data_IF_262184111506
#
_entry.id   IF_262184111506
#
_cell.length_a   1.000
_cell.length_b   1.000
_cell.length_c   1.000
_cell.angle_alpha   90.00
_cell.angle_beta   90.00
_cell.angle_gamma   90.00
#
_symmetry.space_group_name_H-M   'P 1'
#
loop_
_entity.id
_entity.type
_entity.pdbx_description
1 polymer ?
#
# COMPACT_ATOMS: atom_id res chain seq x y z
N UNK A 1 -17.79 21.98 -4.07
CA UNK A 1 -16.43 21.81 -3.13
C UNK A 1 -17.37 22.15 -1.64
N UNK A 2 -16.41 20.96 -0.77
CA UNK A 2 -16.91 21.23 0.96
C UNK A 2 -15.89 21.96 1.33
N UNK A 3 -16.26 23.07 2.39
CA UNK A 3 -14.67 23.73 3.34
C UNK A 3 -13.85 22.35 3.67
N UNK A 4 -14.12 21.37 3.79
CA UNK A 4 -13.11 20.09 4.16
C UNK A 4 -11.90 20.01 3.21
N UNK A 5 -12.92 20.01 1.92
CA UNK A 5 -11.97 19.66 0.63
C UNK A 5 -11.01 21.15 0.27
N UNK A 6 -11.39 22.46 0.48
CA UNK A 6 -10.52 23.64 0.38
C UNK A 6 -9.16 23.66 1.34
N UNK A 7 -9.77 23.12 2.67
CA UNK A 7 -8.50 22.65 3.17
C UNK A 7 -7.59 22.17 2.77
N UNK A 8 -7.76 20.57 2.69
CA UNK A 8 -7.06 19.92 2.19
C UNK A 8 -6.21 20.44 0.79
N UNK A 9 -6.67 20.96 -0.16
CA UNK A 9 -6.81 21.85 -1.49
C UNK A 9 -5.24 22.91 -0.55
N UNK A 10 -5.79 23.46 0.04
CA UNK A 10 -5.20 24.66 0.70
C UNK A 10 -3.64 23.85 1.15
N UNK A 11 -3.68 23.04 2.12
CA UNK A 11 -2.57 21.73 2.93
C UNK A 11 -1.77 21.24 1.84
N UNK A 12 -2.11 20.65 1.06
CA UNK A 12 -1.53 19.87 0.00
C UNK A 12 -0.24 20.89 -1.20
N UNK A 13 -1.34 22.01 -1.12
CA UNK A 13 -0.12 23.40 -2.02
C UNK A 13 0.77 23.91 -0.75
N UNK A 14 0.86 23.94 0.45
CA UNK A 14 1.51 23.90 1.08
C UNK A 14 2.63 23.21 1.19
N UNK A 15 2.43 22.24 0.85
CA UNK A 15 4.02 21.30 0.80
C UNK A 15 4.97 21.74 0.09
N UNK A 16 6.19 21.74 0.83
CA UNK A 16 7.31 22.01 0.39
C UNK A 16 7.81 20.97 -1.38
N UNK A 17 8.22 21.82 -1.63
CA UNK A 17 8.39 20.14 -3.07
C UNK A 17 10.21 19.73 -2.91
N UNK A 18 10.78 20.12 -2.10
CA UNK A 18 11.73 18.77 -1.15
C UNK A 18 10.84 18.09 -0.71
N UNK A 19 10.19 18.28 0.13
CA UNK A 19 9.33 17.06 1.12
C UNK A 19 8.01 16.10 0.28
N UNK A 20 7.63 16.81 -1.30
CA UNK A 20 6.93 15.40 -2.10
C UNK A 20 8.01 15.48 -2.76
N UNK A 21 9.00 15.70 -3.58
CA UNK A 21 9.99 14.84 -3.98
C UNK A 21 10.90 13.55 -2.88
N UNK A 22 10.51 13.71 -1.89
CA UNK A 22 11.28 12.92 -0.87
C UNK A 22 10.37 11.77 -0.82
N UNK A 23 8.94 12.40 -0.78
CA UNK A 23 7.94 11.69 -0.51
C UNK A 23 7.64 10.71 -1.66
N UNK A 24 8.03 10.88 -2.97
CA UNK A 24 7.91 10.32 -4.23
C UNK A 24 9.01 9.37 -4.31
N UNK A 25 10.49 9.76 -4.07
CA UNK A 25 11.07 8.96 -4.29
C UNK A 25 11.37 7.51 -3.15
N UNK A 26 10.90 7.88 -2.12
CA UNK A 26 10.68 6.69 -0.78
C UNK A 26 9.26 6.14 -1.45
N UNK A 27 8.77 6.16 -2.42
CA UNK A 27 7.30 5.54 -2.78
C UNK A 27 7.88 4.37 -3.90
N UNK A 28 8.83 5.43 -5.10
CA UNK A 28 9.36 4.84 -6.06
C UNK A 28 10.66 3.57 -5.68
N UNK A 29 11.44 3.88 -4.58
CA UNK A 29 11.65 2.66 -4.07
C UNK A 29 11.44 1.78 -4.04
N UNK A 30 9.79 1.51 -2.71
CA UNK A 30 9.50 0.28 -2.39
C UNK A 30 8.95 -0.29 -3.90
N UNK A 31 8.66 0.55 -4.72
CA UNK A 31 8.07 -0.34 -5.85
C UNK A 31 9.12 -0.74 -7.18
N UNK A 32 10.39 -0.46 -6.83
CA UNK A 32 11.61 -1.23 -7.23
C UNK A 32 12.03 -2.40 -6.44
N UNK A 33 12.08 -2.07 -4.98
CA UNK A 33 12.37 -3.16 -4.01
C UNK A 33 11.21 -4.41 -4.42
N UNK A 34 10.03 -4.47 -4.59
CA UNK A 34 9.20 -5.42 -4.57
C UNK A 34 9.06 -6.06 -6.03
N UNK A 35 9.51 -4.92 -7.53
CA UNK A 35 9.85 -5.47 -8.43
C UNK A 35 10.81 -6.42 -8.45
N UNK A 36 11.84 -6.16 -7.53
CA UNK A 36 12.95 -7.13 -7.77
C UNK A 36 12.44 -8.40 -6.46
N UNK A 37 11.53 -8.27 -5.53
CA UNK A 37 11.45 -9.41 -4.98
C UNK A 37 9.89 -10.50 -5.63
N UNK A 38 9.08 -9.60 -6.85
CA UNK A 38 8.89 -10.15 -7.59
C UNK A 38 9.29 -10.95 -8.40
N UNK A 39 10.25 -10.45 -9.06
CA UNK A 39 11.69 -11.50 -9.87
C UNK A 39 11.98 -12.37 -9.77
N UNK A 40 12.06 -12.39 -7.77
CA UNK A 40 12.61 -13.88 -7.10
C UNK A 40 11.49 -14.85 -6.82
N UNK A 41 10.43 -14.23 -6.56
CA UNK A 41 8.78 -14.87 -6.09
C UNK A 41 9.05 -15.78 -7.71
N UNK A 42 8.98 -15.06 -8.59
CA UNK A 42 8.76 -15.44 -9.80
C UNK A 42 9.45 -17.10 -10.08
N UNK A 43 11.15 -16.82 -10.07
CA UNK A 43 11.90 -18.22 -10.06
C UNK A 43 11.44 -18.87 -9.22
N UNK A 44 11.26 -18.58 -8.35
CA UNK A 44 11.24 -19.57 -7.19
C UNK A 44 9.97 -20.57 -7.01
N UNK A 45 9.13 -19.94 -8.07
CA UNK A 45 7.23 -20.15 -7.88
C UNK A 45 7.83 -21.93 -9.13
N UNK A 46 8.51 -21.96 -9.76
CA UNK A 46 8.70 -23.68 -10.54
C UNK A 46 9.58 -24.86 -9.57
N UNK A 47 9.63 -24.62 -8.33
CA UNK A 47 10.43 -25.25 -7.66
C UNK A 47 9.12 -25.44 -6.32
N UNK A 48 7.78 -24.99 -6.15
CA UNK A 48 7.07 -25.10 -4.86
C UNK A 48 5.89 -26.19 -5.50
N UNK A 49 5.90 -26.91 -5.04
CA UNK A 49 5.18 -28.19 -4.24
C UNK A 49 3.60 -27.84 -4.31
N UNK A 50 2.86 -28.97 -4.23
CA UNK A 50 1.57 -28.34 -3.71
C UNK A 50 1.59 -28.14 -2.27
N UNK A 51 2.27 -29.20 -1.45
CA UNK A 51 2.19 -28.89 -0.13
C UNK A 51 2.84 -27.53 0.37
N UNK A 52 3.26 -26.69 -0.20
CA UNK A 52 4.35 -25.47 -0.08
C UNK A 52 3.73 -24.44 -0.70
N UNK A 53 2.65 -24.44 -1.57
CA UNK A 53 1.77 -23.35 -2.25
C UNK A 53 1.29 -22.20 -1.30
N UNK A 54 0.24 -22.75 -0.08
CA UNK A 54 0.13 -21.44 0.80
C UNK A 54 0.57 -21.15 1.66
N UNK A 55 1.93 -21.72 1.83
CA UNK A 55 3.38 -20.77 2.31
C UNK A 55 3.84 -19.97 1.64
N UNK A 56 3.98 -20.26 0.34
CA UNK A 56 4.40 -19.63 -0.52
C UNK A 56 3.24 -18.38 -0.66
N UNK A 57 2.14 -18.68 -0.71
CA UNK A 57 1.30 -17.70 -1.17
C UNK A 57 1.54 -16.76 0.49
N UNK A 58 1.32 -16.74 1.44
CA UNK A 58 1.30 -16.54 2.66
C UNK A 58 2.94 -15.18 2.31
N UNK A 59 3.96 -16.34 2.41
CA UNK A 59 4.91 -15.37 2.24
C UNK A 59 5.49 -14.17 0.76
N UNK A 60 4.54 -14.33 -0.04
CA UNK A 60 4.31 -13.72 -1.09
C UNK A 60 3.58 -12.09 -0.70
N UNK A 61 2.56 -13.14 0.15
CA UNK A 61 1.36 -11.36 0.12
C UNK A 61 1.97 -10.19 1.29
N UNK A 62 2.85 -11.12 2.58
CA UNK A 62 3.46 -10.10 3.23
C UNK A 62 4.42 -9.37 2.63
N UNK A 63 5.49 -9.80 1.59
CA UNK A 63 6.57 -9.33 0.86
C UNK A 63 5.61 -8.12 0.25
N UNK A 64 4.93 -8.72 -0.42
CA UNK A 64 3.99 -7.70 -1.04
C UNK A 64 3.20 -6.27 -0.06
N UNK A 65 2.39 -6.66 0.78
CA UNK A 65 1.93 -5.60 2.11
C UNK A 65 3.40 -5.05 2.41
N UNK A 66 4.45 -5.73 2.84
CA UNK A 66 5.66 -5.06 3.31
C UNK A 66 6.08 -4.07 2.67
N UNK A 67 6.48 -3.77 1.25
CA UNK A 67 6.69 -2.44 0.61
C UNK A 67 5.54 -1.60 -0.19
N UNK A 68 4.43 -1.96 0.10
CA UNK A 68 3.40 -0.80 0.24
C UNK A 68 3.53 0.18 1.25
N UNK A 69 3.14 1.69 0.39
CA UNK A 69 3.56 3.14 0.58
C UNK A 69 2.60 3.48 1.69
N UNK A 70 2.71 2.71 3.43
CA UNK A 70 1.57 2.73 4.03
C UNK A 70 1.97 3.76 5.51
N UNK A 71 3.85 3.87 5.53
CA UNK A 71 4.17 4.06 6.39
C UNK A 71 4.49 6.07 5.96
N UNK A 72 4.81 6.70 7.39
CA UNK A 72 5.21 8.06 7.36
C UNK A 72 6.00 8.61 6.83
N UNK A 73 7.14 7.56 6.23
CA UNK A 73 7.97 7.84 5.47
C UNK A 73 7.69 8.38 3.81
N UNK A 74 6.49 7.22 3.79
CA UNK A 74 6.42 7.88 2.17
C UNK A 74 4.86 9.20 2.02
N UNK A 75 5.00 10.01 2.99
CA UNK A 75 3.87 10.78 3.20
C UNK A 75 4.62 12.06 3.47
N UNK A 76 4.11 13.06 2.38
CA UNK A 76 5.05 14.39 2.20
C UNK A 76 4.46 15.34 3.22
N UNK A 77 2.98 15.11 4.34
CA UNK A 77 2.73 15.59 5.65
C UNK A 77 3.87 15.51 6.88
N UNK A 78 3.82 14.30 6.94
CA UNK A 78 4.43 13.43 7.61
C UNK A 78 5.95 13.95 7.67
N UNK A 79 6.29 14.32 6.54
CA UNK A 79 8.03 14.48 6.52
C UNK A 79 8.07 15.93 6.39
N UNK A 80 7.23 16.81 6.14
CA UNK A 80 7.27 18.22 6.79
C UNK A 80 7.22 18.53 8.34
N UNK A 81 5.82 18.01 8.59
CA UNK A 81 5.45 18.11 9.86
C UNK A 81 5.65 17.42 10.90
N UNK A 82 5.99 16.20 10.50
CA UNK A 82 5.89 14.79 11.32
C UNK A 82 7.01 15.09 12.79
N UNK A 83 8.28 15.88 12.41
CA UNK A 83 9.42 16.37 13.28
C UNK A 83 9.59 16.12 14.68
N UNK A 84 8.57 16.70 15.23
CA UNK A 84 7.96 17.45 16.74
C UNK A 84 6.54 16.89 17.47
N UNK A 85 6.14 15.73 16.34
CA UNK A 85 4.85 14.75 16.67
C UNK A 85 3.56 16.09 16.84
N UNK A 86 3.85 17.27 16.87
CA UNK A 86 3.12 17.88 17.26
C UNK A 86 1.90 17.82 16.46
N UNK A 87 2.05 17.68 15.09
CA UNK A 87 1.82 17.91 13.74
C UNK A 87 0.72 19.16 13.27
N UNK A 88 1.77 20.00 14.06
CA UNK A 88 1.00 21.36 13.63
C UNK A 88 0.85 21.77 12.14
N UNK A 89 0.09 22.16 11.72
CA UNK A 89 -0.17 22.96 10.61
C UNK A 89 0.10 21.45 9.54
N UNK A 90 -0.09 20.55 9.69
CA UNK A 90 -0.28 19.46 9.07
C UNK A 90 -1.91 19.13 8.15
N UNK A 91 -2.40 19.45 7.42
CA UNK A 91 -3.48 19.67 6.97
C UNK A 91 -3.90 18.28 6.32
N UNK A 92 -3.42 17.22 6.45
CA UNK A 92 -4.13 15.91 6.65
C UNK A 92 -4.54 15.48 7.53
N UNK A 93 -4.10 16.02 9.26
CA UNK A 93 -4.38 15.97 10.73
C UNK A 93 -5.17 16.89 10.85
N UNK A 94 -5.46 17.75 10.32
CA UNK A 94 -6.58 18.96 10.56
C UNK A 94 -7.65 18.20 9.46
N UNK A 95 -7.90 17.84 8.42
CA UNK A 95 -9.05 16.91 7.68
C UNK A 95 -9.43 15.79 8.45
N UNK A 96 -8.43 14.91 8.39
CA UNK A 96 -8.69 13.12 8.50
C UNK A 96 -7.89 13.12 10.26
N UNK A 97 -7.74 13.69 11.14
CA UNK A 97 -7.23 13.83 11.95
C UNK A 97 -5.96 13.30 12.16
N UNK A 98 -5.50 13.61 14.17
CA UNK A 98 -3.65 13.02 13.84
C UNK A 98 -3.79 11.90 13.59
N UNK A 99 -2.43 11.63 13.04
CA UNK A 99 -1.70 10.16 12.64
C UNK A 99 -1.76 9.11 14.27
N UNK A 100 -1.53 10.35 15.44
CA UNK A 100 -1.38 8.96 16.91
C UNK A 100 -2.81 8.87 17.09
N UNK A 101 -3.75 9.67 16.84
CA UNK A 101 -4.95 9.01 17.67
C UNK A 101 -5.87 8.23 17.42
N UNK A 102 -6.35 7.38 17.92
CA UNK A 102 -6.80 6.13 17.87
C UNK A 102 -7.93 6.62 16.72
N UNK A 103 -8.92 7.07 16.44
CA UNK A 103 -9.96 7.75 15.37
C UNK A 103 -9.96 8.02 14.60
N UNK A 104 -8.48 8.76 13.69
CA UNK A 104 -7.79 9.00 12.47
C UNK A 104 -7.87 8.29 11.37
N UNK A 105 -8.02 8.81 10.39
CA UNK A 105 -8.81 7.76 9.11
C UNK A 105 -6.90 7.12 8.91
N UNK A 106 -5.89 7.31 9.26
CA UNK A 106 -4.58 6.81 9.22
C UNK A 106 -4.90 5.65 10.19
N UNK A 107 -5.27 5.88 11.58
CA UNK A 107 -4.85 4.97 12.41
C UNK A 107 -5.63 3.50 12.06
N UNK A 108 -7.15 4.29 11.93
CA UNK A 108 -8.30 3.34 11.40
C UNK A 108 -7.23 1.95 10.18
N UNK A 109 -6.92 2.81 9.34
CA UNK A 109 -6.37 2.13 8.29
C UNK A 109 -5.23 1.24 8.42
N UNK A 110 -4.24 1.88 9.40
CA UNK A 110 -2.76 1.02 8.92
C UNK A 110 -3.54 -0.08 10.26
N UNK A 111 -4.27 0.45 11.43
CA UNK A 111 -4.42 -1.13 12.27
C UNK A 111 -4.92 -2.03 11.61
N UNK A 112 -6.28 -1.69 10.18
CA UNK A 112 -6.54 -3.20 9.54
C UNK A 112 -5.44 -3.19 8.81
N UNK A 113 -4.25 -2.77 8.25
CA UNK A 113 -3.29 -3.47 7.48
C UNK A 113 -2.66 -3.88 8.52
N UNK A 114 -1.80 -3.80 9.36
CA UNK A 114 -1.35 -4.11 10.06
C UNK A 114 -1.99 -5.75 10.51
N UNK A 115 -2.96 -5.57 10.95
CA UNK A 115 -4.39 -7.00 11.37
C UNK A 115 -3.87 -7.54 10.13
N UNK A 116 -4.39 -7.59 8.88
CA UNK A 116 -4.56 -8.24 7.78
C UNK A 116 -2.84 -8.83 7.40
N UNK A 117 -1.90 -8.20 7.79
CA UNK A 117 -0.76 -8.70 7.78
C UNK A 117 -0.16 -9.88 9.13
N UNK A 118 -1.31 -9.56 9.90
CA UNK A 118 -1.33 -10.63 11.10
C UNK A 118 -1.72 -12.03 10.92
N UNK A 119 -3.15 -11.84 10.49
CA UNK A 119 -4.00 -12.94 9.86
C UNK A 119 -3.29 -13.81 9.05
N UNK A 120 -2.49 -13.05 7.93
CA UNK A 120 -1.78 -13.95 7.10
C UNK A 120 -0.88 -14.71 7.64
N UNK A 121 0.01 -13.84 8.32
CA UNK A 121 0.97 -14.75 9.22
C UNK A 121 0.47 -15.89 10.09
N UNK A 122 -0.59 -15.87 10.11
CA UNK A 122 -1.15 -16.78 11.28
C UNK A 122 -1.86 -17.75 10.66
N UNK A 123 -2.28 -17.66 9.31
CA UNK A 123 -3.31 -18.32 8.20
C UNK A 123 -2.46 -19.89 8.64
N UNK A 124 -3.12 -20.76 8.88
CA UNK A 124 -3.41 -22.35 8.52
C UNK A 124 -4.12 -22.95 7.75
N UNK A 125 -5.09 -22.29 7.25
CA UNK A 125 -6.14 -22.80 6.29
C UNK A 125 -5.76 -23.74 5.52
N UNK A 126 -4.98 -24.52 5.16
CA UNK A 126 -4.33 -25.32 3.83
C UNK A 126 -5.95 -25.55 3.01
N UNK A 127 -6.04 -24.45 1.93
CA UNK A 127 -6.83 -25.28 0.65
C UNK A 127 -6.57 -26.35 0.02
N UNK A 128 -6.81 -27.39 -0.71
CA UNK A 128 -6.84 -28.55 -1.37
C UNK A 128 -6.68 -27.95 -2.62
N UNK A 129 -5.71 -27.73 -3.25
CA UNK A 129 -5.87 -27.35 -4.27
C UNK A 129 -4.66 -28.20 -5.69
N UNK A 130 -5.08 -28.00 -6.72
CA UNK A 130 -4.03 -28.65 -7.48
C UNK A 130 -2.92 -27.59 -8.05
N UNK A 131 -1.56 -27.94 -7.79
CA UNK A 131 -0.58 -27.16 -8.34
C UNK A 131 -0.58 -26.33 -9.56
N UNK A 132 -0.94 -26.95 -10.39
CA UNK A 132 -1.30 -26.10 -11.94
C UNK A 132 -2.38 -25.04 -11.48
N UNK A 133 -2.84 -25.16 -10.80
CA UNK A 133 -4.31 -24.42 -10.16
C UNK A 133 -3.48 -22.83 -9.17
N UNK A 134 -2.71 -23.53 -8.38
CA UNK A 134 -1.88 -22.79 -7.79
C UNK A 134 -0.64 -22.09 -8.39
N UNK A 135 0.01 -22.53 -9.00
CA UNK A 135 0.88 -21.58 -9.89
C UNK A 135 0.17 -20.72 -10.79
N UNK A 136 -1.10 -21.74 -11.27
CA UNK A 136 -1.84 -19.57 -11.87
C UNK A 136 -1.85 -19.23 -11.29
N UNK A 137 -2.48 -18.62 -10.04
CA UNK A 137 -3.05 -18.09 -9.16
C UNK A 137 -1.66 -17.09 -8.28
N UNK A 138 -0.84 -18.09 -8.21
CA UNK A 138 0.69 -17.35 -8.01
C UNK A 138 1.40 -16.59 -8.67
N UNK A 139 1.59 -17.18 -9.99
CA UNK A 139 2.03 -16.36 -11.30
C UNK A 139 1.03 -14.89 -11.75
N UNK A 140 0.21 -15.32 -11.37
CA UNK A 140 -0.83 -14.00 -12.20
C UNK A 140 -0.72 -12.47 -11.31
N UNK A 141 -0.65 -12.90 -9.48
CA UNK A 141 -0.48 -11.96 -8.86
C UNK A 141 0.58 -11.71 -8.55
N UNK A 142 1.78 -12.36 -9.27
CA UNK A 142 3.05 -12.06 -9.22
C UNK A 142 3.62 -10.99 -10.24
N UNK A 143 3.22 -11.25 -11.36
CA UNK A 143 2.95 -10.98 -12.87
C UNK A 143 2.32 -9.31 -12.82
N UNK A 144 0.99 -9.44 -12.09
CA UNK A 144 0.23 -8.27 -12.06
C UNK A 144 1.15 -7.32 -11.09
N UNK A 145 1.19 -8.00 -9.65
CA UNK A 145 2.22 -7.10 -8.76
C UNK A 145 3.40 -6.39 -9.15
N UNK A 146 4.07 -7.15 -10.29
CA UNK A 146 5.58 -6.64 -10.83
C UNK A 146 4.97 -5.57 -11.76
N UNK A 147 3.91 -5.23 -12.42
CA UNK A 147 3.53 -4.82 -13.72
C UNK A 147 2.74 -3.23 -12.68
N UNK A 148 2.06 -3.72 -11.20
CA UNK A 148 1.99 -2.53 -10.96
C UNK A 148 2.40 -1.43 -10.19
N UNK A 149 3.53 -2.25 -10.05
CA UNK A 149 4.87 -1.75 -9.06
C UNK A 149 5.39 -0.62 -9.84
N UNK A 150 6.10 -1.29 -11.44
CA UNK A 150 6.60 -0.57 -12.53
C UNK A 150 5.84 0.93 -12.80
N UNK A 151 4.34 0.53 -12.78
CA UNK A 151 3.52 1.85 -13.07
C UNK A 151 3.56 2.80 -12.40
N UNK A 152 3.23 2.33 -11.18
CA UNK A 152 3.15 3.25 -9.92
C UNK A 152 4.99 4.15 -10.07
N UNK A 153 6.22 3.32 -10.01
CA UNK A 153 7.20 3.76 -10.47
C UNK A 153 7.34 4.81 -11.20
N UNK A 154 7.28 4.56 -12.49
CA UNK A 154 6.75 5.92 -13.10
C UNK A 154 5.67 6.67 -13.21
N UNK A 155 4.85 6.60 -12.85
CA UNK A 155 3.51 7.49 -12.02
C UNK A 155 3.91 8.94 -11.19
N UNK A 156 4.96 8.40 -10.55
CA UNK A 156 5.28 9.06 -9.07
C UNK A 156 6.12 10.12 -9.87
N UNK A 157 7.67 9.24 -10.74
CA UNK A 157 8.48 9.94 -11.39
C UNK A 157 8.29 11.19 -12.46
N UNK A 158 6.37 11.15 -13.17
CA UNK A 158 6.05 11.67 -13.79
C UNK A 158 5.57 13.23 -13.18
N UNK A 159 5.50 12.91 -12.11
CA UNK A 159 4.98 14.49 -11.20
C UNK A 159 5.48 15.57 -11.01
N UNK A 160 5.66 16.26 -12.54
CA UNK A 160 6.21 17.32 -13.03
C UNK A 160 6.13 18.85 -11.94
N UNK A 161 7.28 19.04 -12.02
CA UNK A 161 7.88 20.41 -11.44
C UNK A 161 6.71 21.66 -12.32
N UNK A 162 5.51 22.00 -11.17
CA UNK A 162 4.71 22.64 -11.75
C UNK A 162 3.26 22.43 -12.27
N UNK A 163 2.98 21.25 -12.20
CA UNK A 163 1.19 20.91 -11.67
C UNK A 163 1.16 21.30 -10.61
N UNK A 164 -0.21 22.00 -11.04
CA UNK A 164 -0.75 21.93 -9.48
C UNK A 164 -1.35 20.74 -8.63
N UNK A 165 -1.75 21.23 -7.30
CA UNK A 165 -2.01 19.89 -6.43
C UNK A 165 -0.91 18.05 -7.02
N UNK A 166 0.28 18.50 -6.67
CA UNK A 166 1.24 17.32 -7.13
C UNK A 166 0.87 16.35 -5.84
N UNK A 167 0.83 16.99 -4.58
CA UNK A 167 0.54 16.38 -3.28
C UNK A 167 -0.52 15.83 -3.00
N UNK A 168 -1.97 16.33 -4.02
CA UNK A 168 -3.03 15.32 -4.28
C UNK A 168 -2.64 14.56 -4.57
N UNK A 169 -2.43 14.69 -5.96
CA UNK A 169 -1.93 13.51 -6.90
C UNK A 169 -0.80 12.52 -6.45
N UNK A 170 0.12 12.48 -6.05
CA UNK A 170 0.72 11.44 -5.20
C UNK A 170 -0.29 10.82 -3.96
N UNK A 171 -1.01 11.60 -3.12
CA UNK A 171 -1.56 10.94 -1.96
C UNK A 171 -2.74 9.64 -2.64
N UNK A 172 -3.23 10.41 -4.42
CA UNK A 172 -4.51 9.57 -4.80
C UNK A 172 -3.67 8.30 -5.72
N UNK A 173 -2.46 8.48 -5.77
CA UNK A 173 -1.95 7.21 -6.36
C UNK A 173 -1.86 6.35 -5.59
N UNK A 174 -1.06 6.84 -4.41
CA UNK A 174 -0.79 5.73 -3.22
C UNK A 174 -1.66 5.33 -3.12
N UNK A 175 -3.37 5.65 -2.54
CA UNK A 175 -4.88 5.45 -2.12
C UNK A 175 -5.01 4.00 -3.30
N UNK A 176 -5.20 4.41 -4.49
CA UNK A 176 -5.48 3.61 -5.51
C UNK A 176 -4.35 2.31 -5.58
N UNK A 177 -3.01 2.62 -5.73
CA UNK A 177 -1.76 1.79 -5.81
C UNK A 177 -2.31 0.88 -4.35
N UNK A 178 -2.28 1.13 -3.08
CA UNK A 178 -2.29 0.10 -2.04
C UNK A 178 -3.60 -0.72 -2.66
N UNK A 179 -5.01 -0.04 -2.74
CA UNK A 179 -6.27 -0.74 -3.25
C UNK A 179 -5.90 -1.89 -4.21
N UNK A 180 -4.99 -1.95 -5.32
CA UNK A 180 -4.49 -2.28 -6.53
C UNK A 180 -3.96 -3.73 -5.90
N UNK A 181 -2.81 -3.22 -4.81
CA UNK A 181 -1.96 -4.50 -4.52
C UNK A 181 -2.82 -5.21 -3.88
N UNK A 182 -4.02 -4.85 -2.48
CA UNK A 182 -4.41 -5.91 -1.50
C UNK A 182 -5.41 -6.80 -2.45
N UNK A 183 -6.15 -6.01 -3.82
CA UNK A 183 -6.82 -6.86 -4.41
C UNK A 183 -5.82 -7.92 -5.29
N UNK A 184 -4.44 -7.50 -5.71
CA UNK A 184 -3.39 -9.11 -6.15
C UNK A 184 -3.28 -10.08 -5.33
N UNK A 185 -3.51 -10.02 -3.77
CA UNK A 185 -3.01 -10.50 -2.87
C UNK A 185 -3.77 -12.19 -3.58
N UNK A 186 -3.18 -13.50 -3.06
CA UNK A 186 -4.07 -15.03 -3.70
C UNK A 186 -4.62 -15.42 -2.91
N UNK A 187 -5.40 -14.69 -2.45
CA UNK A 187 -6.54 -14.64 -1.86
C UNK A 187 -7.80 -16.35 -2.25
N UNK A 188 -7.50 -16.69 -3.00
CA UNK A 188 -7.95 -18.22 -3.50
C UNK A 188 -6.98 -18.81 -2.64
N UNK A 189 -6.16 -19.18 -2.45
CA UNK A 189 -4.69 -19.60 -1.75
C UNK A 189 -4.85 -19.44 -0.09
N UNK A 190 -5.90 -18.25 0.23
CA UNK A 190 -6.04 -17.85 1.49
C UNK A 190 -6.72 -18.27 2.11
N UNK A 191 -6.84 -17.88 3.98
CA UNK A 191 -7.85 -18.17 4.43
C UNK A 191 -9.62 -17.09 3.86
N UNK A 192 -10.37 -17.46 4.32
CA UNK A 192 -11.91 -16.56 4.41
C UNK A 192 -11.72 -15.43 5.18
N UNK A 193 -10.58 -15.37 6.08
CA UNK A 193 -10.34 -14.53 7.15
C UNK A 193 -9.72 -13.09 6.33
N UNK A 194 -8.52 -13.75 5.55
CA UNK A 194 -7.65 -12.99 4.95
C UNK A 194 -8.26 -12.27 3.91
N UNK A 195 -9.38 -12.91 3.57
CA UNK A 195 -10.52 -12.07 2.61
C UNK A 195 -11.31 -10.65 3.49
N UNK A 196 -11.28 -11.44 4.44
CA UNK A 196 -12.61 -9.98 5.34
C UNK A 196 -11.49 -9.22 5.65
N UNK A 197 -10.23 -9.59 6.27
CA UNK A 197 -9.45 -8.72 6.75
C UNK A 197 -8.72 -7.70 5.47
N UNK A 198 -8.75 -8.03 3.91
CA UNK A 198 -8.50 -7.42 2.91
C UNK A 198 -9.96 -6.37 2.52
N UNK A 199 -11.11 -6.57 2.83
CA UNK A 199 -12.27 -5.71 2.89
C UNK A 199 -12.11 -4.81 3.88
N UNK A 200 -11.97 -5.35 5.08
CA UNK A 200 -11.48 -4.08 6.16
C UNK A 200 -10.39 -3.26 5.63
N UNK A 201 -9.41 -3.46 4.87
CA UNK A 201 -8.32 -2.57 4.89
C UNK A 201 -9.30 -1.69 3.80
N UNK A 202 -9.43 -2.11 2.53
CA UNK A 202 -10.41 -1.71 1.43
C UNK A 202 -10.93 0.04 2.21
N UNK A 203 -11.59 -0.96 2.65
CA UNK A 203 -12.99 -0.11 3.60
C UNK A 203 -12.62 1.36 4.10
N UNK A 204 -11.93 1.17 4.99
CA UNK A 204 -10.76 2.17 6.26
C UNK A 204 -10.15 3.13 5.21
N UNK A 205 -9.64 2.61 3.86
CA UNK A 205 -8.53 3.21 3.24
C UNK A 205 -9.62 4.09 1.81
N UNK A 206 -10.86 4.60 1.86
CA UNK A 206 -12.23 5.03 1.38
C UNK A 206 -11.33 6.27 2.08
N UNK A 207 -11.92 6.47 3.25
CA UNK A 207 -11.64 7.65 4.48
C UNK A 207 -10.14 8.26 4.43
N UNK A 208 -9.21 7.23 3.92
CA UNK A 208 -7.37 7.42 4.42
C UNK A 208 -7.38 8.80 3.49
N UNK A 209 -7.42 8.74 2.70
CA UNK A 209 -7.83 9.95 1.42
C UNK A 209 -8.66 9.92 -0.07
#
# INVERSE_FOLDING_TARGET
MTEREQELLSAAAAIDAACLEQAAAAVAEGCRELSCWAGIFSRRLKGVSSKEAHTFARALSLTMLGHLPARPATCPFCIQYGRDRSCSGCGYAATHGRCDEDTSAFSVFIEAFLELGRIIYQDAEVRPVQMHEAAAILGESISMAQARAGRMAEDVQELSPGQECRTMHLMLLKAMYIEDMIGLLPFRLLSSEAMRGAQQVKDALRDYW
#
